data_IF_249438065545
#
_entry.id   IF_249438065545
#
_cell.length_a   1.000
_cell.length_b   1.000
_cell.length_c   1.000
_cell.angle_alpha   90.00
_cell.angle_beta   90.00
_cell.angle_gamma   90.00
#
_symmetry.space_group_name_H-M   'P 1'
#
loop_
_entity.id
_entity.type
_entity.pdbx_description
1 polymer ?
#
# COMPACT_ATOMS: atom_id res chain seq x y z
N UNK A 1 61.69 3.58 -29.93
CA UNK A 1 60.57 2.79 -30.41
C UNK A 1 60.27 2.16 -28.40
N UNK A 2 60.81 1.13 -28.14
CA UNK A 2 60.69 0.50 -27.45
C UNK A 2 60.33 1.40 -25.76
N UNK A 3 60.33 2.77 -25.23
CA UNK A 3 59.72 3.26 -24.26
C UNK A 3 58.15 3.83 -25.03
N UNK A 4 58.31 3.55 -26.03
CA UNK A 4 56.83 4.03 -26.73
C UNK A 4 55.45 2.64 -26.57
N UNK A 5 55.75 1.19 -26.71
CA UNK A 5 55.66 0.20 -27.13
C UNK A 5 55.09 -0.05 -25.21
N UNK A 6 56.46 0.31 -23.98
CA UNK A 6 55.73 0.17 -23.01
C UNK A 6 55.03 1.36 -22.60
N UNK A 7 54.66 2.72 -22.63
CA UNK A 7 53.64 3.03 -22.62
C UNK A 7 52.14 2.65 -23.02
N UNK A 8 52.11 2.17 -24.30
CA UNK A 8 50.95 1.57 -24.53
C UNK A 8 50.23 0.62 -23.94
N UNK A 9 51.30 -0.55 -23.79
CA UNK A 9 51.11 -1.60 -23.12
C UNK A 9 50.25 -1.23 -21.77
N UNK A 10 50.84 -0.39 -20.88
CA UNK A 10 50.17 -0.05 -19.73
C UNK A 10 49.18 1.27 -20.03
N UNK A 11 49.06 1.58 -21.00
CA UNK A 11 47.73 2.39 -21.10
C UNK A 11 46.77 1.25 -21.69
N UNK A 12 46.75 0.54 -22.36
CA UNK A 12 46.20 -1.12 -22.71
C UNK A 12 45.47 -1.61 -21.36
N UNK A 13 46.54 -1.64 -20.36
CA UNK A 13 46.08 -2.63 -19.27
C UNK A 13 45.46 -2.04 -18.32
N UNK A 14 45.18 -0.47 -17.93
CA UNK A 14 44.27 0.63 -17.50
C UNK A 14 43.08 0.64 -17.93
N UNK A 15 43.09 0.48 -19.61
CA UNK A 15 41.82 0.86 -20.02
C UNK A 15 41.28 -0.72 -20.15
N UNK A 16 41.63 -1.83 -20.19
CA UNK A 16 40.59 -3.11 -19.67
C UNK A 16 40.40 -3.16 -18.26
N UNK A 17 41.86 -2.76 -16.88
CA UNK A 17 40.97 -2.54 -15.87
C UNK A 17 39.47 -1.67 -16.04
N UNK A 18 39.45 -0.33 -16.42
CA UNK A 18 38.58 0.83 -16.42
C UNK A 18 37.41 -0.19 -16.91
N UNK A 19 37.52 -0.33 -18.22
CA UNK A 19 36.15 -1.43 -18.81
C UNK A 19 35.50 -2.43 -17.55
N UNK A 20 36.53 -3.28 -17.00
CA UNK A 20 36.23 -4.15 -16.41
C UNK A 20 35.37 -4.08 -15.09
N UNK A 21 36.08 -2.58 -14.61
CA UNK A 21 35.29 -1.68 -13.59
C UNK A 21 33.20 -1.39 -13.61
N UNK A 22 33.79 -0.53 -15.17
CA UNK A 22 32.46 -0.20 -15.63
C UNK A 22 31.23 -1.13 -15.86
N UNK A 23 31.66 -2.49 -16.43
CA UNK A 23 30.96 -3.62 -16.45
C UNK A 23 30.37 -4.11 -15.15
N UNK A 24 31.41 -4.24 -14.46
CA UNK A 24 31.05 -4.60 -13.32
C UNK A 24 29.69 -3.82 -12.03
N UNK A 25 29.62 -2.18 -12.58
CA UNK A 25 29.11 -1.26 -12.00
C UNK A 25 27.95 -0.97 -12.74
N UNK A 26 27.48 -1.25 -13.74
CA UNK A 26 27.07 -1.11 -15.06
C UNK A 26 25.90 -2.60 -14.56
N UNK A 27 26.14 -4.02 -14.27
CA UNK A 27 25.79 -5.23 -13.76
C UNK A 27 25.46 -5.04 -12.31
N UNK A 28 26.13 -4.05 -11.81
CA UNK A 28 25.99 -4.11 -10.61
C UNK A 28 24.85 -3.19 -10.16
N UNK A 29 24.51 -2.31 -11.05
CA UNK A 29 23.25 -1.13 -11.00
C UNK A 29 21.79 -1.96 -11.48
N UNK A 30 21.72 -2.42 -12.89
CA UNK A 30 21.01 -2.75 -13.83
C UNK A 30 19.92 -4.51 -12.85
N UNK A 31 20.62 -5.00 -11.64
CA UNK A 31 19.93 -5.93 -10.57
C UNK A 31 19.39 -5.67 -9.85
N UNK A 32 19.98 -4.98 -8.89
CA UNK A 32 19.20 -3.68 -7.81
C UNK A 32 17.56 -3.15 -7.87
N UNK A 33 17.63 -2.49 -9.75
CA UNK A 33 16.38 -1.96 -10.41
C UNK A 33 15.54 -2.92 -10.23
N UNK A 34 15.73 -4.58 -10.81
CA UNK A 34 14.71 -4.91 -11.41
C UNK A 34 14.63 -5.58 -9.79
N UNK A 35 15.08 -5.91 -8.99
CA UNK A 35 14.23 -6.69 -7.73
C UNK A 35 13.89 -5.49 -7.24
N UNK A 36 14.05 -4.36 -7.20
CA UNK A 36 12.99 -3.00 -6.69
C UNK A 36 11.87 -2.80 -6.89
N UNK A 37 11.74 -3.00 -8.48
CA UNK A 37 10.12 -3.01 -9.37
C UNK A 37 9.80 -4.17 -9.16
N UNK A 38 10.38 -5.58 -8.55
CA UNK A 38 9.41 -6.64 -8.37
C UNK A 38 8.65 -6.32 -7.02
N UNK A 39 9.82 -5.75 -6.16
CA UNK A 39 9.01 -5.56 -4.48
C UNK A 39 7.97 -4.42 -4.25
N UNK A 40 8.49 -3.73 -5.28
CA UNK A 40 7.28 -2.40 -5.14
C UNK A 40 5.86 -2.85 -5.80
N UNK A 41 5.70 -4.14 -7.22
CA UNK A 41 4.73 -4.79 -7.75
C UNK A 41 4.41 -5.53 -6.87
N UNK A 42 4.72 -6.16 -5.69
CA UNK A 42 4.33 -7.37 -4.25
C UNK A 42 3.78 -6.28 -3.10
N UNK A 43 4.29 -5.06 -3.38
CA UNK A 43 3.81 -4.59 -2.58
C UNK A 43 2.30 -3.63 -2.57
N UNK A 44 2.34 -2.88 -4.08
CA UNK A 44 0.85 -2.56 -4.55
C UNK A 44 -0.16 -3.64 -4.41
N UNK A 45 0.38 -5.23 -4.97
CA UNK A 45 -0.26 -6.14 -5.01
C UNK A 45 -0.94 -6.31 -3.34
N UNK A 46 -0.08 -6.18 -2.43
CA UNK A 46 -0.32 -6.40 -1.07
C UNK A 46 -1.54 -5.46 -0.61
N UNK A 47 -1.01 -4.19 -0.51
CA UNK A 47 -1.97 -3.09 -0.31
C UNK A 47 -3.10 -3.37 -0.80
N UNK A 48 -3.14 -3.32 -2.38
CA UNK A 48 -4.64 -3.95 -2.93
C UNK A 48 -5.70 -4.68 -2.45
N UNK A 49 -5.07 -6.03 -1.81
CA UNK A 49 -5.87 -6.96 -1.14
C UNK A 49 -6.22 -6.29 0.13
N UNK A 50 -5.64 -5.60 1.00
CA UNK A 50 -5.90 -5.58 2.19
C UNK A 50 -6.68 -4.35 2.51
N UNK A 51 -6.62 -3.24 0.99
CA UNK A 51 -7.71 -2.45 1.01
C UNK A 51 -9.31 -3.51 0.80
N UNK A 52 -9.16 -4.33 0.03
CA UNK A 52 -10.72 -5.20 -0.12
C UNK A 52 -10.90 -5.89 0.68
N UNK A 53 -10.06 -6.68 1.45
CA UNK A 53 -10.37 -7.36 2.45
C UNK A 53 -10.72 -6.40 3.70
N UNK A 54 -10.37 -5.08 4.06
CA UNK A 54 -10.78 -4.18 5.04
C UNK A 54 -12.61 -3.97 4.26
N UNK A 55 -12.58 -3.15 3.00
CA UNK A 55 -13.95 -3.04 2.16
C UNK A 55 -15.04 -4.15 2.82
N UNK A 56 -14.55 -5.33 2.46
CA UNK A 56 -15.13 -6.23 2.57
C UNK A 56 -15.62 -6.50 3.97
N UNK A 57 -14.63 -6.66 5.21
CA UNK A 57 -15.01 -6.48 6.83
C UNK A 57 -15.73 -5.47 7.27
N UNK A 58 -15.54 -4.61 6.66
CA UNK A 58 -16.41 -3.14 6.80
C UNK A 58 -17.93 -3.44 5.66
N UNK A 59 -18.16 -3.61 4.79
CA UNK A 59 -18.75 -3.92 4.00
C UNK A 59 -20.42 -3.21 4.75
N UNK A 60 -21.08 -4.01 5.86
CA UNK A 60 -22.09 -4.38 6.09
C UNK A 60 -21.90 -3.04 7.84
N UNK A 61 -20.92 -2.04 7.93
CA UNK A 61 -20.64 -1.38 8.80
C UNK A 61 -21.31 0.01 8.46
N UNK A 62 -22.11 1.01 9.44
CA UNK A 62 -22.58 1.85 9.46
C UNK A 62 -21.99 2.76 10.21
N UNK A 63 -21.16 4.35 9.88
CA UNK A 63 -20.58 5.06 11.09
C UNK A 63 -21.41 6.13 11.00
N UNK A 64 -21.85 6.80 12.20
CA UNK A 64 -22.79 7.59 12.45
C UNK A 64 -21.47 8.47 13.25
N UNK A 65 -21.83 9.99 12.56
CA UNK A 65 -21.14 11.05 13.29
C UNK A 65 -21.88 12.07 13.74
N UNK A 66 -21.45 13.01 14.45
CA UNK A 66 -22.00 13.92 15.17
C UNK A 66 -23.20 13.91 16.59
N UNK A 67 -23.19 12.08 16.51
CA UNK A 67 -23.47 12.06 18.08
C UNK A 67 -23.01 12.96 19.11
N UNK A 68 -23.91 13.78 19.89
CA UNK A 68 -23.28 14.23 21.48
C UNK A 68 -22.84 13.37 22.25
N UNK A 69 -21.51 13.81 23.07
CA UNK A 69 -21.06 12.39 23.66
C UNK A 69 -22.24 12.15 25.16
N UNK A 70 -22.95 13.31 25.54
CA UNK A 70 -23.72 12.76 26.33
C UNK A 70 -24.59 12.28 26.45
N UNK A 71 -25.25 11.61 25.50
CA UNK A 71 -26.12 10.65 24.83
C UNK A 71 -25.51 9.19 25.86
N UNK A 72 -26.06 8.83 27.03
CA UNK A 72 -25.03 8.04 27.64
C UNK A 72 -25.73 6.52 26.74
N UNK A 73 -24.09 6.20 26.41
CA UNK A 73 -23.92 5.10 25.53
C UNK A 73 -24.50 3.77 25.92
N UNK A 74 -24.84 3.39 27.80
CA UNK A 74 -25.79 2.30 28.10
C UNK A 74 -26.44 1.71 27.01
N UNK A 75 -26.76 2.19 25.97
CA UNK A 75 -28.66 1.66 25.39
C UNK A 75 -28.01 1.95 23.94
N UNK A 76 -27.02 2.16 23.58
CA UNK A 76 -26.19 2.21 21.41
C UNK A 76 -28.04 2.20 21.10
N UNK A 77 -28.44 0.64 20.88
CA UNK A 77 -28.95 -0.19 20.38
C UNK A 77 -30.43 0.67 20.17
N UNK A 78 -30.97 0.72 21.27
CA UNK A 78 -32.38 1.81 21.60
C UNK A 78 -32.35 3.39 20.98
N UNK A 79 -31.31 3.91 20.85
CA UNK A 79 -30.67 5.08 20.41
C UNK A 79 -30.77 5.25 18.78
N UNK A 80 -30.19 4.03 18.83
CA UNK A 80 -30.09 3.85 16.86
C UNK A 80 -31.36 3.48 16.54
N UNK A 81 -31.99 2.51 17.12
CA UNK A 81 -33.47 2.26 16.30
C UNK A 81 -34.65 3.44 16.77
N UNK A 82 -34.55 4.23 17.43
CA UNK A 82 -35.25 5.32 17.79
C UNK A 82 -34.68 6.81 17.07
N UNK A 83 -33.27 6.57 16.54
CA UNK A 83 -32.73 7.49 15.87
C UNK A 83 -33.90 7.04 14.12
N UNK A 84 -33.27 6.02 13.85
CA UNK A 84 -33.75 5.56 12.44
C UNK A 84 -34.95 5.28 11.76
N UNK A 85 -35.97 5.37 13.06
CA UNK A 85 -37.27 5.10 12.95
C UNK A 85 -37.70 6.78 12.77
N UNK A 86 -36.99 7.66 13.76
CA UNK A 86 -37.48 9.15 13.48
C UNK A 86 -37.01 9.74 12.24
N UNK A 87 -35.88 8.98 11.35
CA UNK A 87 -35.19 9.56 10.30
C UNK A 87 -35.49 9.12 9.03
N UNK A 88 -36.53 7.94 9.09
CA UNK A 88 -36.46 7.03 7.75
C UNK A 88 -37.97 6.78 8.07
N UNK A 89 -39.00 7.21 9.31
CA UNK A 89 -40.64 7.23 9.42
C UNK A 89 -41.02 5.54 9.84
N UNK A 90 -41.70 5.85 11.11
CA UNK A 90 -41.99 4.10 11.32
C UNK A 90 -42.79 2.99 10.22
N UNK A 91 -43.16 3.82 9.25
CA UNK A 91 -44.06 2.94 7.82
C UNK A 91 -42.60 2.19 7.07
N UNK A 92 -41.36 2.74 7.33
CA UNK A 92 -40.50 2.31 6.35
C UNK A 92 -40.09 1.22 6.71
N UNK A 93 -40.41 1.05 8.33
CA UNK A 93 -39.91 -0.81 8.95
C UNK A 93 -40.69 -1.78 9.04
N UNK A 94 -40.17 -2.69 8.91
CA UNK A 94 -41.50 -3.78 9.12
C UNK A 94 -41.49 -3.99 10.52
N UNK A 95 -42.76 -4.66 10.92
CA UNK A 95 -43.07 -4.87 12.40
C UNK A 95 -41.68 -5.75 13.37
N UNK A 96 -41.28 -6.67 12.95
CA UNK A 96 -39.81 -6.99 13.04
C UNK A 96 -38.01 -6.23 13.45
N UNK A 97 -38.55 -5.20 12.76
CA UNK A 97 -37.41 -4.24 12.98
C UNK A 97 -36.73 -4.41 14.58
N UNK A 98 -35.31 -5.15 14.38
CA UNK A 98 -34.30 -5.35 15.80
C UNK A 98 -32.93 -4.76 15.13
N UNK A 99 -32.58 -3.69 16.06
CA UNK A 99 -31.30 -3.37 16.42
C UNK A 99 -30.74 -3.98 17.39
N UNK A 100 -29.74 -4.93 16.78
CA UNK A 100 -28.92 -6.28 17.79
C UNK A 100 -27.62 -5.93 17.90
#
# INVERSE_FOLDING_TARGET
MDRMSERLDKQTERLDQAERRVSAVEDGQTAPAAGQLKVNTELGTLRHKMDDLESRSRRNSLCIVGIEESTSIANMENFIESLLIHLLGRDTFSAFFVVE
#
